data_IF_814925916507
#
_entry.id   IF_814925916507
#
_cell.length_a   1.000
_cell.length_b   1.000
_cell.length_c   1.000
_cell.angle_alpha   90.00
_cell.angle_beta   90.00
_cell.angle_gamma   90.00
#
_symmetry.space_group_name_H-M   'P 1'
#
loop_
_entity.id
_entity.type
_entity.pdbx_description
1 polymer ?
#
# COMPACT_ATOMS: atom_id res chain seq x y z
N UNK A 1 -6.41 -36.50 7.07
CA UNK A 1 -5.34 -35.64 7.84
C UNK A 1 -5.20 -34.26 6.83
N UNK A 2 -6.02 -33.78 7.46
CA UNK A 2 -5.39 -32.55 6.90
C UNK A 2 -4.17 -31.76 7.04
N UNK A 3 -3.78 -31.57 5.99
CA UNK A 3 -2.34 -30.95 5.71
C UNK A 3 -2.35 -29.14 6.83
N UNK A 4 -1.81 -29.10 7.87
CA UNK A 4 -1.80 -27.79 8.60
C UNK A 4 -0.93 -27.11 7.25
N UNK A 5 -1.82 -25.79 6.43
CA UNK A 5 -0.98 -25.12 5.46
C UNK A 5 0.79 -24.62 6.77
N UNK A 6 1.67 -24.70 6.76
CA UNK A 6 2.55 -23.54 7.74
C UNK A 6 1.76 -22.83 7.65
N UNK A 7 2.51 -21.75 8.99
CA UNK A 7 1.92 -20.75 9.57
C UNK A 7 2.97 -20.03 8.89
N UNK A 8 2.82 -19.40 7.58
CA UNK A 8 3.48 -18.27 7.11
C UNK A 8 2.68 -16.69 7.73
N UNK A 9 4.17 -16.23 8.05
CA UNK A 9 4.19 -15.08 9.00
C UNK A 9 3.99 -13.78 7.79
N UNK A 10 3.40 -12.67 7.51
CA UNK A 10 3.40 -11.56 6.89
C UNK A 10 3.77 -10.12 7.78
N UNK A 11 4.65 -9.93 6.91
CA UNK A 11 5.93 -9.07 7.62
C UNK A 11 5.76 -7.51 6.30
N UNK A 12 6.11 -6.03 6.82
CA UNK A 12 5.77 -5.07 6.21
C UNK A 12 7.01 -5.19 5.24
N UNK A 13 7.49 -5.15 3.99
CA UNK A 13 8.49 -4.76 3.06
C UNK A 13 9.32 -3.25 3.20
N UNK A 14 9.80 -3.35 4.16
CA UNK A 14 11.08 -2.52 4.46
C UNK A 14 11.90 -1.60 3.25
N UNK A 15 11.11 -2.02 2.00
CA UNK A 15 12.43 -1.97 0.47
C UNK A 15 11.58 -1.25 0.12
N UNK A 16 10.23 -1.29 0.81
CA UNK A 16 9.27 -0.64 -0.32
C UNK A 16 8.04 0.39 0.49
N UNK A 17 8.47 1.25 0.01
CA UNK A 17 7.73 3.01 0.64
C UNK A 17 6.12 2.28 0.42
N UNK A 18 5.00 2.87 1.31
CA UNK A 18 3.64 2.88 1.40
C UNK A 18 3.33 3.54 0.36
N UNK A 19 1.92 3.37 -0.74
CA UNK A 19 1.80 3.88 -1.42
C UNK A 19 0.06 4.66 -0.72
N UNK A 20 -0.08 6.22 -0.74
CA UNK A 20 -1.36 6.59 -0.47
C UNK A 20 -1.86 7.60 -2.02
N UNK A 21 -2.92 6.85 -2.26
CA UNK A 21 -4.04 7.62 -3.39
C UNK A 21 -4.73 7.94 -2.80
N UNK A 22 -5.38 9.50 -3.07
CA UNK A 22 -6.78 9.99 -2.54
C UNK A 22 -7.39 11.04 -3.78
N UNK A 23 -8.45 10.87 -3.62
CA UNK A 23 -9.52 11.23 -4.76
C UNK A 23 -10.73 11.89 -4.27
N UNK A 24 -10.91 13.18 -4.65
CA UNK A 24 -12.11 14.07 -4.25
C UNK A 24 -12.98 14.10 -4.99
N UNK A 25 -14.55 13.06 -3.99
CA UNK A 25 -15.50 12.57 -4.48
C UNK A 25 -16.89 13.39 -4.52
N UNK A 26 -16.47 14.74 -4.31
CA UNK A 26 -17.90 15.61 -4.63
C UNK A 26 -18.05 15.60 -6.37
N UNK A 27 -19.32 16.01 -6.09
CA UNK A 27 -19.57 15.59 -7.54
C UNK A 27 -19.35 16.44 -8.55
N UNK A 28 -18.77 15.95 -10.00
CA UNK A 28 -18.29 16.95 -10.96
C UNK A 28 -16.56 16.83 -10.81
N UNK A 29 -16.01 16.38 -9.50
CA UNK A 29 -14.72 16.97 -9.85
C UNK A 29 -13.55 15.67 -9.89
N UNK A 30 -13.75 14.74 -9.20
CA UNK A 30 -12.47 13.57 -9.48
C UNK A 30 -11.27 13.98 -9.27
N UNK A 31 -10.79 15.12 -8.52
CA UNK A 31 -9.57 14.85 -8.74
C UNK A 31 -8.78 14.60 -7.86
N UNK A 32 -7.51 13.54 -8.53
CA UNK A 32 -6.87 12.51 -7.64
C UNK A 32 -5.38 13.04 -7.45
N UNK A 33 -5.08 12.59 -6.09
CA UNK A 33 -3.72 12.75 -5.71
C UNK A 33 -2.93 11.79 -5.69
N UNK A 34 -1.77 10.80 -5.78
CA UNK A 34 -0.98 9.73 -5.18
C UNK A 34 0.00 10.14 -5.11
N UNK A 35 1.18 9.22 -3.82
CA UNK A 35 2.00 9.42 -3.51
C UNK A 35 3.06 8.28 -2.81
N UNK A 36 4.24 7.84 -3.03
CA UNK A 36 4.58 7.02 -2.05
C UNK A 36 5.50 7.50 -0.55
N UNK A 37 5.16 7.26 0.31
CA UNK A 37 5.88 7.30 1.76
C UNK A 37 5.74 8.72 2.21
N UNK A 38 4.31 8.98 1.91
CA UNK A 38 4.43 10.59 1.73
C UNK A 38 2.71 11.27 2.59
N UNK A 39 2.19 10.19 3.58
CA UNK A 39 0.94 10.91 4.14
C UNK A 39 0.61 11.84 4.51
N UNK A 40 1.56 12.86 5.19
CA UNK A 40 1.58 14.27 5.30
C UNK A 40 1.82 15.23 3.99
N UNK A 41 1.79 14.71 2.97
CA UNK A 41 1.66 15.45 1.53
C UNK A 41 0.62 15.08 0.91
N UNK A 42 -0.43 13.89 1.62
CA UNK A 42 -1.83 13.67 1.02
C UNK A 42 -2.44 14.33 2.01
N UNK A 43 -1.94 14.81 3.36
CA UNK A 43 -3.01 15.26 4.16
C UNK A 43 -2.96 16.88 3.35
N UNK A 44 -1.78 17.44 3.10
CA UNK A 44 -1.66 18.72 2.28
C UNK A 44 -2.26 18.85 1.25
N UNK A 45 -2.66 18.25 0.98
CA UNK A 45 -3.10 18.29 -1.16
C UNK A 45 -4.39 18.43 -0.15
N UNK A 46 -4.95 17.46 0.71
CA UNK A 46 -6.28 17.49 0.95
C UNK A 46 -7.00 18.73 1.24
N UNK A 47 -5.80 19.82 2.36
CA UNK A 47 -6.45 20.90 2.97
C UNK A 47 -6.27 21.67 1.42
N UNK A 48 -5.33 21.90 0.97
CA UNK A 48 -5.00 22.79 -0.33
C UNK A 48 -6.30 22.77 -1.43
N UNK A 49 -6.79 21.32 -1.67
CA UNK A 49 -7.75 21.29 -2.44
C UNK A 49 -9.05 21.88 -1.63
N UNK A 50 -9.25 21.44 -0.53
CA UNK A 50 -10.67 22.20 0.17
C UNK A 50 -10.43 23.43 0.02
N UNK A 51 -9.45 24.11 0.29
CA UNK A 51 -9.06 25.80 0.30
C UNK A 51 -9.27 26.44 -0.79
N UNK A 52 -9.46 25.32 -2.09
CA UNK A 52 -9.61 25.89 -3.46
C UNK A 52 -11.22 26.19 -3.43
N UNK A 53 -11.41 24.64 -3.15
CA UNK A 53 -12.84 24.36 -3.70
C UNK A 53 -14.00 24.51 -3.20
N UNK A 54 -13.66 24.50 -2.02
CA UNK A 54 -14.59 24.36 -0.92
C UNK A 54 -15.02 22.80 -0.48
N UNK A 55 -14.54 21.59 -1.15
CA UNK A 55 -14.64 20.65 -1.22
C UNK A 55 -14.70 19.62 0.18
N UNK A 56 -15.36 18.78 0.58
CA UNK A 56 -14.58 18.08 1.49
C UNK A 56 -15.07 16.60 1.95
N UNK A 57 -15.39 15.95 0.39
CA UNK A 57 -15.31 14.13 0.43
C UNK A 57 -14.12 13.94 -0.57
N UNK A 58 -13.50 13.08 0.48
CA UNK A 58 -12.25 12.52 -0.31
C UNK A 58 -12.63 10.78 -0.21
N UNK A 59 -11.94 10.29 -1.22
CA UNK A 59 -11.75 8.58 -1.06
C UNK A 59 -10.27 8.38 -0.75
N UNK A 60 -10.13 7.53 0.20
CA UNK A 60 -8.16 7.22 0.50
C UNK A 60 -8.50 5.61 -0.11
N UNK A 61 -7.20 5.68 -0.51
CA UNK A 61 -6.15 3.83 -0.77
C UNK A 61 -5.12 4.24 -0.25
N UNK A 62 -4.63 3.34 0.72
CA UNK A 62 -3.77 2.94 1.09
C UNK A 62 -3.17 1.28 1.00
N UNK A 63 -2.07 1.65 0.45
CA UNK A 63 -1.45 0.33 -0.18
C UNK A 63 -0.22 0.10 0.57
N UNK A 64 0.57 -1.13 1.20
CA UNK A 64 1.67 -1.27 1.32
C UNK A 64 2.06 -2.84 0.98
N UNK A 65 3.26 -2.75 0.72
CA UNK A 65 4.17 -4.10 0.52
C UNK A 65 4.88 -5.21 1.53
N UNK A 66 3.85 -6.31 1.45
CA UNK A 66 4.31 -7.14 2.56
C UNK A 66 5.28 -8.21 1.83
N UNK A 67 6.38 -9.12 2.50
CA UNK A 67 6.78 -10.30 2.80
C UNK A 67 6.59 -11.37 3.42
N UNK A 68 6.08 -12.59 2.36
CA UNK A 68 5.72 -14.16 3.32
C UNK A 68 6.95 -14.30 3.63
N UNK A 69 7.19 -14.60 5.40
CA UNK A 69 8.16 -14.79 5.59
C UNK A 69 8.23 -16.40 6.26
N UNK A 70 8.91 -17.80 6.01
CA UNK A 70 8.23 -18.67 6.90
C UNK A 70 8.29 -19.20 8.40
N UNK A 71 7.49 -19.63 8.78
CA UNK A 71 7.70 -19.66 10.40
C UNK A 71 8.91 -19.63 11.10
N UNK A 72 9.34 -19.24 12.39
CA UNK A 72 10.53 -19.24 13.15
C UNK A 72 11.27 -20.37 12.88
N UNK A 73 12.24 -20.73 12.68
CA UNK A 73 13.22 -22.18 12.46
C UNK A 73 12.98 -22.89 11.85
N UNK A 74 12.01 -22.56 10.46
CA UNK A 74 12.07 -23.45 9.25
C UNK A 74 12.93 -22.93 8.42
N UNK A 75 14.08 -24.33 7.96
CA UNK A 75 14.91 -24.29 6.92
C UNK A 75 14.72 -23.89 5.87
N UNK A 76 14.54 -22.96 5.28
CA UNK A 76 14.00 -22.53 3.83
C UNK A 76 15.52 -23.17 2.94
N UNK A 77 15.29 -24.68 2.20
CA UNK A 77 16.14 -24.49 0.65
C UNK A 77 15.67 -23.16 -0.03
N UNK A 78 16.88 -22.55 -0.19
CA UNK A 78 16.25 -21.33 -1.59
C UNK A 78 16.30 -21.67 -2.85
N UNK A 79 15.41 -22.25 -3.05
CA UNK A 79 15.07 -21.97 -4.83
C UNK A 79 15.19 -21.03 -4.90
N UNK A 80 16.02 -20.38 -5.51
CA UNK A 80 16.12 -18.74 -6.11
C UNK A 80 15.14 -18.93 -7.44
N UNK A 81 14.17 -18.59 -7.49
CA UNK A 81 13.60 -18.59 -9.09
C UNK A 81 13.78 -17.13 -8.86
N UNK A 82 14.91 -16.94 -10.20
CA UNK A 82 14.95 -15.66 -10.60
C UNK A 82 13.65 -15.34 -11.60
N UNK A 83 12.60 -14.87 -11.13
CA UNK A 83 11.47 -13.97 -11.92
C UNK A 83 12.03 -13.00 -12.84
N UNK A 84 12.74 -13.55 -14.22
CA UNK A 84 12.84 -12.57 -15.27
C UNK A 84 11.31 -11.92 -15.58
N UNK A 85 11.05 -10.93 -15.88
CA UNK A 85 9.46 -10.91 -16.74
C UNK A 85 9.87 -10.65 -17.88
N UNK A 86 9.08 -10.77 -19.00
CA UNK A 86 9.38 -10.42 -20.41
C UNK A 86 7.80 -9.30 -20.08
#
# INVERSE_FOLDING_TARGET
>A
MSRRDPEWTTTEDPGILQEFSVECTEEGCGAEFDMKGGEALVERWKCRHMDRTGHRRFWETWGRATILAPPPGAVVASQIVGHRAP
#
